data_IF_141731955884
#
_entry.id   IF_141731955884
#
_cell.length_a   1.000
_cell.length_b   1.000
_cell.length_c   1.000
_cell.angle_alpha   90.00
_cell.angle_beta   90.00
_cell.angle_gamma   90.00
#
_symmetry.space_group_name_H-M   'P 1'
#
loop_
_entity.id
_entity.type
_entity.pdbx_description
1 polymer ?
#
# COMPACT_ATOMS: atom_id res chain seq x y z
N UNK A 1 -28.89 -33.45 43.26
CA UNK A 1 -27.78 -32.76 42.68
C UNK A 1 -28.02 -33.33 41.12
N UNK A 2 -28.77 -33.34 40.13
CA UNK A 2 -28.89 -33.50 38.99
C UNK A 2 -29.28 -31.89 38.41
N UNK A 3 -29.59 -31.00 38.94
CA UNK A 3 -30.52 -30.16 38.19
C UNK A 3 -28.75 -28.66 37.96
N UNK A 4 -27.61 -28.79 38.75
CA UNK A 4 -26.85 -28.06 38.49
C UNK A 4 -25.92 -28.76 37.65
N UNK A 5 -25.86 -29.74 37.07
CA UNK A 5 -24.81 -30.27 36.06
C UNK A 5 -26.20 -30.19 34.76
N UNK A 6 -26.97 -29.85 34.74
CA UNK A 6 -27.93 -29.83 33.18
C UNK A 6 -27.54 -28.05 33.32
N UNK A 7 -27.83 -27.34 33.89
CA UNK A 7 -27.54 -25.58 33.90
C UNK A 7 -26.20 -25.05 33.48
N UNK A 8 -25.43 -26.25 34.23
CA UNK A 8 -23.86 -25.75 33.49
C UNK A 8 -23.75 -26.53 32.08
N UNK A 9 -24.13 -27.33 31.64
CA UNK A 9 -24.25 -27.96 30.35
C UNK A 9 -24.58 -27.14 29.13
N UNK A 10 -26.15 -26.94 29.78
CA UNK A 10 -26.77 -25.83 28.77
C UNK A 10 -26.08 -24.74 28.53
N UNK A 11 -25.93 -23.89 29.97
CA UNK A 11 -24.93 -22.17 29.56
C UNK A 11 -23.32 -22.79 29.04
N UNK A 12 -23.03 -23.92 28.53
CA UNK A 12 -21.50 -24.44 28.12
C UNK A 12 -21.88 -24.29 26.38
N UNK A 13 -22.87 -25.12 26.19
CA UNK A 13 -23.32 -25.13 24.82
C UNK A 13 -23.58 -23.64 24.38
N UNK A 14 -24.26 -23.04 24.77
CA UNK A 14 -24.71 -21.34 24.75
C UNK A 14 -23.47 -20.87 24.54
N UNK A 15 -22.62 -21.03 25.90
CA UNK A 15 -20.98 -20.03 25.20
C UNK A 15 -20.27 -20.11 24.18
N UNK A 16 -20.67 -21.71 23.67
CA UNK A 16 -19.80 -22.62 22.34
C UNK A 16 -20.52 -21.93 21.42
N UNK A 17 -21.94 -21.45 21.03
CA UNK A 17 -22.49 -21.29 19.94
C UNK A 17 -22.34 -19.78 19.93
N UNK A 18 -22.11 -18.92 20.55
CA UNK A 18 -21.74 -17.50 20.67
C UNK A 18 -20.56 -17.20 20.54
N UNK A 19 -19.50 -18.06 20.68
CA UNK A 19 -18.16 -18.27 20.61
C UNK A 19 -17.92 -18.50 18.82
N UNK A 20 -18.49 -19.57 18.80
CA UNK A 20 -18.59 -20.17 17.20
C UNK A 20 -19.20 -18.70 16.15
N UNK A 21 -20.39 -18.40 16.69
CA UNK A 21 -20.88 -16.91 15.73
C UNK A 21 -19.97 -15.77 15.68
N UNK A 22 -19.33 -15.57 16.71
CA UNK A 22 -18.51 -14.53 16.87
C UNK A 22 -17.25 -14.95 15.80
N UNK A 23 -16.85 -15.78 16.12
CA UNK A 23 -15.70 -16.34 15.42
C UNK A 23 -15.67 -16.46 13.44
N UNK A 24 -17.27 -16.69 13.13
CA UNK A 24 -17.19 -16.98 12.05
C UNK A 24 -17.67 -14.72 11.04
N UNK A 25 -18.43 -14.49 11.90
CA UNK A 25 -18.30 -12.84 11.86
C UNK A 25 -16.55 -12.40 11.79
N UNK A 26 -16.22 -12.33 12.66
CA UNK A 26 -14.98 -11.93 12.51
C UNK A 26 -14.13 -11.98 11.31
N UNK A 27 -14.33 -13.48 11.09
CA UNK A 27 -13.17 -14.34 10.42
C UNK A 27 -13.91 -13.22 8.83
N UNK A 28 -15.45 -13.36 8.74
CA UNK A 28 -15.79 -12.29 7.29
C UNK A 28 -15.52 -11.08 7.68
N UNK A 29 -15.82 -9.98 8.41
CA UNK A 29 -15.52 -9.16 8.49
C UNK A 29 -13.72 -8.96 8.23
N UNK A 30 -12.84 -9.58 8.80
CA UNK A 30 -11.37 -9.42 8.34
C UNK A 30 -11.36 -10.07 7.00
N UNK A 31 -11.78 -10.60 6.37
CA UNK A 31 -11.57 -11.31 5.14
C UNK A 31 -12.04 -10.38 3.85
N UNK A 32 -13.63 -9.54 4.54
CA UNK A 32 -13.82 -8.68 3.42
C UNK A 32 -12.93 -7.18 3.56
N UNK A 33 -12.38 -6.90 5.04
CA UNK A 33 -11.28 -5.76 4.38
C UNK A 33 -10.02 -6.37 4.00
N UNK A 34 -9.84 -7.34 4.00
CA UNK A 34 -8.33 -7.83 3.20
C UNK A 34 -8.49 -8.05 1.82
N UNK A 35 -10.00 -8.59 1.12
CA UNK A 35 -10.30 -8.70 0.01
C UNK A 35 -10.23 -6.72 -0.86
N UNK A 36 -10.84 -5.95 -0.01
CA UNK A 36 -11.01 -4.64 -0.36
C UNK A 36 -9.69 -3.85 -0.54
N UNK A 37 -8.72 -4.14 0.50
CA UNK A 37 -7.53 -3.65 0.18
C UNK A 37 -6.45 -4.25 -0.71
N UNK A 38 -6.53 -5.78 -0.66
CA UNK A 38 -6.06 -5.78 -2.47
C UNK A 38 -6.52 -5.57 -3.49
N UNK A 39 -7.65 -5.58 -3.64
CA UNK A 39 -8.76 -4.59 -4.80
C UNK A 39 -7.83 -3.49 -4.95
N UNK A 40 -7.74 -2.37 -3.55
CA UNK A 40 -7.48 -0.96 -4.21
C UNK A 40 -5.99 -0.88 -4.30
N UNK A 41 -5.01 -1.76 -3.83
CA UNK A 41 -3.82 -2.27 -4.40
C UNK A 41 -3.50 -2.28 -5.82
N UNK A 42 -4.64 -3.34 -6.19
CA UNK A 42 -4.08 -3.60 -7.78
C UNK A 42 -4.34 -2.65 -8.46
N UNK A 43 -5.93 -1.68 -8.28
CA UNK A 43 -6.08 -0.46 -8.85
C UNK A 43 -5.18 0.55 -9.16
N UNK A 44 -4.46 0.68 -8.16
CA UNK A 44 -3.42 1.88 -7.45
C UNK A 44 -2.30 1.05 -8.59
N UNK A 45 -1.63 -0.10 -8.33
CA UNK A 45 -0.26 -0.53 -9.30
C UNK A 45 -0.65 -0.61 -11.05
N UNK A 46 -1.97 -0.47 -11.09
CA UNK A 46 -2.24 -0.22 -12.56
C UNK A 46 -2.32 1.56 -13.02
N UNK A 47 -2.78 1.99 -12.11
CA UNK A 47 -3.02 3.69 -12.16
C UNK A 47 -1.39 3.92 -12.85
N UNK A 48 -0.77 3.84 -11.67
CA UNK A 48 0.56 3.74 -11.54
C UNK A 48 1.98 3.28 -12.83
N UNK A 49 1.31 2.29 -13.08
CA UNK A 49 2.09 1.70 -14.26
C UNK A 49 1.66 2.78 -15.47
N UNK A 50 0.49 3.09 -15.86
CA UNK A 50 -0.04 3.89 -16.34
C UNK A 50 0.95 5.41 -16.53
N UNK A 51 1.09 5.95 -15.55
CA UNK A 51 1.45 7.05 -15.22
C UNK A 51 2.83 6.80 -15.78
N UNK A 52 3.22 5.87 -14.90
CA UNK A 52 5.34 5.41 -14.95
C UNK A 52 5.40 5.35 -16.85
N UNK A 53 4.72 4.87 -17.69
CA UNK A 53 4.87 4.24 -18.73
C UNK A 53 4.28 5.49 -19.92
N UNK A 54 3.79 6.51 -19.17
CA UNK A 54 3.46 7.50 -19.87
C UNK A 54 4.75 8.92 -19.58
N UNK A 55 5.44 8.69 -18.50
CA UNK A 55 6.62 9.92 -18.53
C UNK A 55 7.82 9.29 -19.66
N UNK A 56 7.79 10.34 -20.24
CA UNK A 56 9.23 10.64 -21.08
C UNK A 56 10.58 10.82 -20.67
N UNK A 57 11.89 10.06 -20.74
CA UNK A 57 13.07 10.36 -21.05
C UNK A 57 13.08 12.17 -21.53
N UNK A 58 13.90 12.89 -19.98
CA UNK A 58 14.11 14.72 -20.93
C UNK A 58 12.57 14.90 -20.54
N UNK A 59 11.78 14.39 -20.04
CA UNK A 59 10.42 15.64 -19.29
C UNK A 59 10.76 16.38 -18.11
N UNK A 60 10.42 17.30 -17.93
CA UNK A 60 10.90 18.22 -16.21
C UNK A 60 10.20 17.69 -15.20
N UNK A 61 10.46 17.95 -14.12
CA UNK A 61 9.88 17.61 -12.79
C UNK A 61 8.41 18.38 -12.77
N UNK A 62 7.87 19.57 -13.67
CA UNK A 62 6.96 19.81 -13.69
C UNK A 62 5.79 19.30 -14.30
N UNK A 63 6.36 18.95 -16.04
CA UNK A 63 5.75 18.12 -16.37
C UNK A 63 5.03 16.41 -15.78
N UNK A 64 5.96 15.99 -15.15
CA UNK A 64 5.57 14.72 -15.04
C UNK A 64 4.80 14.93 -13.52
N UNK A 65 5.11 15.83 -12.56
CA UNK A 65 4.51 16.44 -11.69
C UNK A 65 2.98 16.22 -11.89
N UNK A 66 2.43 16.93 -12.86
CA UNK A 66 1.44 17.45 -13.37
C UNK A 66 1.09 16.10 -13.73
N UNK A 67 1.80 14.78 -14.28
CA UNK A 67 0.71 13.67 -14.62
C UNK A 67 0.67 12.79 -13.21
N UNK A 68 1.31 13.16 -12.18
CA UNK A 68 0.95 12.50 -11.09
C UNK A 68 0.38 12.94 -10.13
N UNK A 69 -1.05 13.22 -10.39
CA UNK A 69 -2.24 13.45 -9.90
C UNK A 69 -1.78 13.34 -7.94
N UNK A 70 -2.90 14.75 -8.02
CA UNK A 70 -2.93 15.93 -6.28
C UNK A 70 -2.53 15.20 -5.08
N UNK A 71 -2.51 13.25 -4.77
CA UNK A 71 -2.59 12.70 -4.05
C UNK A 71 -1.65 11.90 -2.94
N UNK A 72 -0.23 12.33 -3.92
CA UNK A 72 1.01 11.72 -3.55
C UNK A 72 1.57 12.69 -2.54
N UNK A 73 2.45 12.26 -1.27
CA UNK A 73 3.27 12.93 -0.40
C UNK A 73 4.72 12.55 -1.94
N UNK A 74 5.29 13.86 -2.15
CA UNK A 74 6.55 14.20 -2.58
C UNK A 74 7.39 14.37 -2.20
N UNK A 75 8.73 13.93 -1.95
CA UNK A 75 9.88 14.23 -1.29
C UNK A 75 11.04 14.06 -2.69
N UNK A 76 11.44 14.52 -2.29
CA UNK A 76 13.16 14.83 -2.75
C UNK A 76 14.30 14.52 -2.31
N UNK A 77 15.16 13.49 -2.15
CA UNK A 77 16.50 13.62 -1.74
C UNK A 77 17.43 14.79 -1.25
N UNK A 78 17.35 16.25 -1.79
CA UNK A 78 17.47 17.09 -1.51
C UNK A 78 16.94 18.12 -0.42
N UNK A 79 15.73 17.57 -0.05
CA UNK A 79 14.74 17.72 1.02
C UNK A 79 15.19 17.10 2.50
N UNK A 80 16.13 16.01 2.16
CA UNK A 80 16.93 15.27 3.11
C UNK A 80 17.86 15.93 4.08
N UNK A 81 18.20 16.07 5.45
CA UNK A 81 19.39 16.37 5.95
C UNK A 81 20.68 15.62 6.00
N UNK A 82 20.59 14.60 5.44
CA UNK A 82 21.68 14.24 5.30
C UNK A 82 21.69 14.20 3.71
N UNK A 83 23.14 15.54 3.17
CA UNK A 83 22.96 15.54 1.50
C UNK A 83 23.94 14.85 1.21
N UNK A 84 23.42 13.79 0.80
CA UNK A 84 24.34 13.21 -0.64
C UNK A 84 24.50 14.03 -1.66
N UNK A 85 25.80 14.36 -1.72
CA UNK A 85 26.12 15.30 -3.26
C UNK A 85 26.40 14.04 -3.99
N UNK A 86 24.75 14.12 -4.91
CA UNK A 86 24.96 13.49 -5.81
C UNK A 86 24.67 15.01 -6.94
N UNK A 87 25.55 14.90 -8.25
CA UNK A 87 24.96 15.94 -9.08
C UNK A 87 22.92 15.93 -9.56
N UNK A 88 22.79 14.18 -9.79
CA UNK A 88 21.38 14.33 -9.51
C UNK A 88 20.68 14.24 -8.87
N UNK A 89 19.22 14.68 -8.68
CA UNK A 89 18.01 14.60 -7.67
C UNK A 89 17.33 13.79 -8.03
N UNK A 90 17.02 13.04 -6.79
CA UNK A 90 16.08 11.89 -6.57
C UNK A 90 14.70 13.05 -6.51
N UNK A 91 13.51 12.38 -7.33
CA UNK A 91 12.06 12.70 -6.51
C UNK A 91 11.49 11.69 -6.54
N UNK A 92 10.57 11.23 -5.53
CA UNK A 92 9.98 9.93 -4.75
C UNK A 92 8.35 10.67 -4.92
N UNK A 93 7.43 10.08 -5.32
CA UNK A 93 6.02 10.49 -5.16
C UNK A 93 5.62 8.79 -4.52
N UNK A 94 5.02 9.08 -3.59
CA UNK A 94 4.63 8.15 -2.82
C UNK A 94 2.89 7.83 -2.38
N UNK A 95 2.14 6.88 -3.25
CA UNK A 95 0.62 6.60 -2.87
C UNK A 95 -0.05 6.39 -2.42
N UNK A 96 0.68 5.04 -1.74
CA UNK A 96 0.33 4.12 -0.77
C UNK A 96 1.46 3.58 -0.17
N UNK A 97 1.60 3.16 1.34
CA UNK A 97 2.97 2.81 1.57
C UNK A 97 3.34 1.81 1.07
N UNK A 98 2.98 1.29 0.53
CA UNK A 98 3.23 0.07 -0.69
C UNK A 98 3.26 0.28 -2.15
N UNK A 99 3.60 1.71 -2.35
CA UNK A 99 3.66 2.13 -3.98
C UNK A 99 4.66 3.32 -3.85
N UNK A 100 5.83 3.45 -5.02
CA UNK A 100 6.25 4.61 -4.90
C UNK A 100 7.09 4.82 -6.19
N UNK A 101 6.99 5.80 -6.66
CA UNK A 101 7.18 6.02 -7.84
C UNK A 101 8.76 7.16 -8.05
N UNK A 102 9.83 6.83 -8.36
CA UNK A 102 11.16 6.93 -7.98
C UNK A 102 11.42 7.82 -9.60
N UNK A 103 12.16 9.30 -10.10
CA UNK A 103 12.40 9.92 -10.86
C UNK A 103 14.05 10.44 -10.52
N UNK A 104 14.89 10.08 -11.18
CA UNK A 104 16.02 11.20 -11.24
C UNK A 104 15.97 11.94 -12.45
N UNK A 105 16.39 13.28 -11.89
CA UNK A 105 16.73 14.14 -12.40
C UNK A 105 18.22 14.59 -12.76
N UNK A 106 19.09 15.26 -14.00
CA UNK A 106 19.90 15.57 -14.08
C UNK A 106 20.19 17.28 -13.47
N UNK A 107 21.07 18.27 -13.63
CA UNK A 107 21.27 19.13 -13.03
C UNK A 107 20.39 20.17 -13.82
N UNK A 108 19.96 19.98 -15.40
CA UNK A 108 18.91 20.44 -16.20
C UNK A 108 17.71 20.51 -15.67
N UNK A 109 17.40 19.64 -14.75
CA UNK A 109 15.92 19.00 -14.26
C UNK A 109 15.36 18.35 -15.50
N UNK A 110 16.06 17.75 -15.97
CA UNK A 110 14.88 16.63 -16.60
C UNK A 110 15.15 15.46 -16.48
N UNK A 111 14.68 14.53 -16.72
CA UNK A 111 14.30 12.96 -16.36
C UNK A 111 15.32 12.35 -16.99
N UNK A 112 15.96 11.63 -16.50
CA UNK A 112 17.19 10.71 -17.15
C UNK A 112 17.14 9.26 -16.86
N UNK A 113 16.37 8.78 -15.13
CA UNK A 113 15.86 7.73 -14.84
C UNK A 113 14.66 7.50 -14.10
N UNK A 114 14.04 6.20 -14.63
CA UNK A 114 13.01 6.27 -13.53
C UNK A 114 12.85 4.77 -12.72
N UNK A 115 12.04 4.92 -11.82
CA UNK A 115 11.85 3.51 -11.23
C UNK A 115 10.33 3.16 -10.54
N UNK A 116 10.00 2.25 -10.54
CA UNK A 116 8.63 1.85 -9.96
C UNK A 116 8.66 1.14 -8.84
N UNK A 117 8.42 1.50 -7.66
CA UNK A 117 8.59 -0.10 -6.55
C UNK A 117 7.13 -0.23 -6.13
N UNK A 118 7.26 -1.35 -6.16
CA UNK A 118 5.82 -1.93 -5.26
C UNK A 118 6.54 -2.85 -4.21
N UNK A 119 6.15 -2.02 -2.75
CA UNK A 119 6.59 -2.57 -1.30
C UNK A 119 6.32 -4.02 -1.37
N UNK A 120 6.56 -5.16 -0.91
CA UNK A 120 6.43 -7.07 -0.95
C UNK A 120 5.81 -7.36 0.14
N UNK A 121 5.68 -6.12 0.97
CA UNK A 121 4.83 -6.57 2.26
C UNK A 121 3.49 -6.66 2.31
N UNK A 122 3.01 -6.87 0.98
CA UNK A 122 1.90 -7.36 0.62
C UNK A 122 1.99 -8.97 0.64
N UNK A 123 2.14 -9.50 2.24
CA UNK A 123 2.38 -11.31 2.33
C UNK A 123 0.82 -11.88 1.45
N UNK A 124 0.82 -12.06 0.14
CA UNK A 124 0.94 -13.16 -0.62
C UNK A 124 2.22 -14.06 -0.32
N UNK A 125 2.10 -14.65 0.83
CA UNK A 125 1.63 -15.69 0.44
C UNK A 125 2.34 -16.88 -0.40
N UNK A 126 3.43 -16.97 -0.48
CA UNK A 126 3.44 -18.82 -0.90
C UNK A 126 4.30 -18.61 -2.28
N UNK A 127 5.30 -18.99 -2.72
CA UNK A 127 5.54 -20.17 -3.79
C UNK A 127 7.30 -20.43 -2.54
#
# INVERSE_FOLDING_TARGET
MERIEDYLRSSLVFLVAIAGTLAVLFWGTLNGERDRRMQNTVQLQQKYKVIYDRIQYGASYQEIDALVLDRLRVYCDDDLPQKVKSPNRWCHWQGAPTLTLSIEFNPENRAIEKKLYYDKELGLGQK
#
